data_IF_836045458238
#
_entry.id   IF_836045458238
#
_cell.length_a   1.000
_cell.length_b   1.000
_cell.length_c   1.000
_cell.angle_alpha   90.00
_cell.angle_beta   90.00
_cell.angle_gamma   90.00
#
_symmetry.space_group_name_H-M   'P 1'
#
loop_
_entity.id
_entity.type
_entity.pdbx_description
1 polymer ?
#
# COMPACT_ATOMS: atom_id res chain seq x y z
N UNK A 1 -16.52 16.50 26.98
CA UNK A 1 -14.93 16.66 26.75
C UNK A 1 -14.40 16.17 25.85
N UNK A 2 -14.63 15.36 24.66
CA UNK A 2 -14.04 14.66 23.75
C UNK A 2 -14.29 15.68 22.66
N UNK A 3 -15.25 16.40 22.09
CA UNK A 3 -15.21 17.59 21.30
C UNK A 3 -15.05 18.90 21.51
N UNK A 4 -15.37 18.77 23.32
CA UNK A 4 -14.82 20.69 23.52
C UNK A 4 -13.31 20.63 24.23
N UNK A 5 -12.67 19.56 24.10
CA UNK A 5 -11.01 19.85 24.68
C UNK A 5 -10.33 20.53 23.13
N UNK A 6 -10.54 20.26 22.37
CA UNK A 6 -9.74 20.97 21.17
C UNK A 6 -10.19 22.46 21.36
N UNK A 7 -11.77 22.84 21.49
CA UNK A 7 -11.93 24.41 21.76
C UNK A 7 -11.58 25.25 22.60
N UNK A 8 -11.43 24.26 23.65
CA UNK A 8 -10.74 24.85 25.33
C UNK A 8 -9.21 25.00 24.61
N UNK A 9 -8.23 24.14 24.66
CA UNK A 9 -6.42 23.75 24.50
C UNK A 9 -6.06 24.88 23.84
N UNK A 10 -6.99 25.00 22.80
CA UNK A 10 -6.92 26.27 21.54
C UNK A 10 -7.19 27.60 21.32
N UNK A 11 -8.28 27.65 22.74
CA UNK A 11 -9.03 29.28 23.13
C UNK A 11 -10.00 29.98 21.63
N UNK A 12 -10.37 28.73 20.71
CA UNK A 12 -11.11 28.64 19.69
C UNK A 12 -12.69 29.86 20.51
N UNK A 13 -12.73 29.95 21.39
CA UNK A 13 -14.31 30.62 22.25
C UNK A 13 -13.86 30.75 23.55
N UNK A 14 -14.60 32.06 24.43
CA UNK A 14 -14.59 32.08 25.65
C UNK A 14 -15.33 30.95 26.15
N UNK A 15 -14.92 30.28 27.05
CA UNK A 15 -15.73 29.45 28.25
C UNK A 15 -17.07 29.61 28.04
N UNK A 16 -17.89 30.68 28.20
CA UNK A 16 -19.06 30.80 28.62
C UNK A 16 -19.58 29.84 27.03
N UNK A 17 -19.16 29.83 26.20
CA UNK A 17 -19.49 29.68 24.54
C UNK A 17 -19.53 28.36 24.53
N UNK A 18 -18.12 27.41 24.82
CA UNK A 18 -17.18 26.24 24.69
C UNK A 18 -18.94 25.45 24.42
N UNK A 19 -20.05 25.14 25.24
CA UNK A 19 -20.76 24.40 25.31
C UNK A 19 -22.18 24.60 24.41
N UNK A 20 -22.41 25.80 23.99
CA UNK A 20 -23.00 26.16 22.76
C UNK A 20 -22.25 25.45 21.45
N UNK A 21 -21.19 26.16 21.07
CA UNK A 21 -20.20 25.43 20.02
C UNK A 21 -19.94 24.29 20.02
N UNK A 22 -20.19 23.40 20.76
CA UNK A 22 -19.91 21.80 21.23
C UNK A 22 -21.08 20.75 20.52
N UNK A 23 -22.20 21.64 21.10
CA UNK A 23 -22.90 21.43 20.41
C UNK A 23 -23.46 21.18 19.23
N UNK A 24 -23.67 22.26 18.55
CA UNK A 24 -23.29 23.15 17.33
C UNK A 24 -22.83 21.85 16.43
N UNK A 25 -21.23 21.61 17.26
CA UNK A 25 -20.68 20.42 15.85
C UNK A 25 -20.68 18.98 16.21
N UNK A 26 -21.76 18.96 17.16
CA UNK A 26 -22.51 17.22 17.17
C UNK A 26 -23.74 17.47 16.23
N UNK A 27 -25.09 18.58 16.20
CA UNK A 27 -25.55 18.62 15.64
C UNK A 27 -25.54 18.25 14.05
N UNK A 28 -24.13 19.20 13.62
CA UNK A 28 -23.75 18.93 12.11
C UNK A 28 -23.25 17.76 11.83
N UNK A 29 -22.97 16.44 12.32
CA UNK A 29 -22.75 15.50 12.78
C UNK A 29 -24.17 14.28 12.56
N UNK A 30 -25.13 15.21 12.93
CA UNK A 30 -26.43 14.29 13.33
C UNK A 30 -26.29 13.45 14.69
N UNK A 31 -26.11 14.24 15.71
CA UNK A 31 -26.11 13.59 16.80
C UNK A 31 -26.46 14.84 18.08
N UNK A 32 -27.89 14.81 18.58
CA UNK A 32 -28.70 15.62 19.17
C UNK A 32 -27.90 15.84 20.63
N UNK A 33 -28.43 17.14 21.48
CA UNK A 33 -27.68 17.14 22.21
C UNK A 33 -28.07 16.63 23.88
N UNK A 34 -29.30 15.08 23.67
CA UNK A 34 -28.90 14.12 24.60
C UNK A 34 -28.11 13.63 24.50
N UNK A 35 -26.87 13.09 23.22
CA UNK A 35 -25.04 13.13 23.88
C UNK A 35 -24.42 13.52 24.25
N UNK A 36 -24.76 14.51 24.89
CA UNK A 36 -23.71 15.41 25.15
C UNK A 36 -23.11 14.81 26.84
N UNK A 37 -23.97 13.79 27.26
CA UNK A 37 -23.71 13.59 29.10
C UNK A 37 -23.32 11.70 28.49
N UNK A 38 -23.33 11.48 27.52
CA UNK A 38 -22.70 9.96 27.37
C UNK A 38 -21.44 10.01 27.45
N UNK A 39 -20.96 8.20 28.04
CA UNK A 39 -19.64 7.91 27.71
C UNK A 39 -19.23 7.53 26.31
N UNK A 40 -18.18 7.22 25.88
CA UNK A 40 -18.18 6.42 24.88
C UNK A 40 -18.26 5.24 24.58
N UNK A 41 -18.60 4.34 25.48
CA UNK A 41 -19.17 2.87 25.58
C UNK A 41 -20.31 2.82 25.24
N UNK A 42 -20.92 3.83 25.59
CA UNK A 42 -22.50 3.77 25.32
C UNK A 42 -23.06 4.23 23.93
N UNK A 43 -22.05 4.79 22.59
CA UNK A 43 -22.35 4.57 21.42
C UNK A 43 -21.98 4.03 20.39
N UNK A 44 -22.59 3.81 19.83
CA UNK A 44 -22.37 2.78 18.20
C UNK A 44 -20.66 3.34 17.89
N UNK A 45 -20.30 2.15 16.59
CA UNK A 45 -19.58 2.58 15.91
C UNK A 45 -19.20 3.80 15.27
N UNK A 46 -20.85 3.68 14.51
CA UNK A 46 -21.20 5.04 13.59
C UNK A 46 -21.34 6.42 14.35
N UNK A 47 -22.08 6.12 15.67
CA UNK A 47 -21.87 6.97 16.22
C UNK A 47 -20.56 7.86 16.95
N UNK A 48 -19.86 6.95 17.17
CA UNK A 48 -18.12 7.53 17.82
C UNK A 48 -17.49 8.01 16.48
N UNK A 49 -17.64 7.63 15.68
CA UNK A 49 -17.65 7.87 14.11
C UNK A 49 -17.99 9.28 13.81
N UNK A 50 -18.56 10.15 14.18
CA UNK A 50 -19.62 11.22 14.08
C UNK A 50 -18.61 11.62 15.13
N UNK A 51 -18.92 11.31 16.42
CA UNK A 51 -17.86 11.93 17.49
C UNK A 51 -16.44 12.21 16.76
N UNK A 52 -15.93 11.56 16.50
CA UNK A 52 -14.45 12.21 15.98
C UNK A 52 -14.52 12.84 14.84
N UNK A 53 -15.62 12.54 13.81
CA UNK A 53 -15.34 14.16 12.94
C UNK A 53 -16.09 15.35 13.09
N UNK A 54 -16.87 15.64 14.66
CA UNK A 54 -16.91 16.31 15.13
C UNK A 54 -16.17 17.04 15.86
N UNK A 55 -15.18 16.19 16.45
CA UNK A 55 -13.75 16.59 16.74
C UNK A 55 -13.28 17.38 16.04
N UNK A 56 -12.87 16.97 15.15
CA UNK A 56 -11.79 17.25 13.64
C UNK A 56 -12.47 18.57 13.08
N UNK A 57 -13.43 18.99 13.24
CA UNK A 57 -14.40 20.00 13.02
C UNK A 57 -14.10 21.24 14.01
N UNK A 58 -13.73 20.67 15.16
CA UNK A 58 -13.87 21.80 16.45
C UNK A 58 -13.04 23.42 15.99
N UNK A 59 -11.74 22.95 15.13
CA UNK A 59 -10.89 24.11 14.93
C UNK A 59 -11.04 24.33 13.24
N UNK A 60 -12.23 24.45 12.72
CA UNK A 60 -12.48 25.01 11.61
C UNK A 60 -11.36 24.65 10.51
N UNK A 61 -10.61 23.74 10.44
CA UNK A 61 -9.80 23.04 9.57
C UNK A 61 -10.40 23.13 7.96
N UNK A 62 -9.19 23.43 7.30
CA UNK A 62 -9.44 23.28 5.55
C UNK A 62 -8.99 22.08 5.01
N UNK A 63 -8.32 21.15 6.01
CA UNK A 63 -7.82 20.24 5.54
C UNK A 63 -8.37 18.97 6.74
N UNK A 64 -9.21 17.94 6.32
CA UNK A 64 -8.97 16.39 7.26
C UNK A 64 -8.25 15.39 6.75
N UNK A 65 -7.48 15.16 7.50
CA UNK A 65 -7.09 13.72 7.52
C UNK A 65 -7.90 12.30 8.05
N UNK A 66 -8.29 11.66 6.83
CA UNK A 66 -9.32 10.36 7.39
C UNK A 66 -8.15 8.93 6.76
N UNK A 67 -8.29 8.28 8.20
CA UNK A 67 -7.42 7.48 8.13
C UNK A 67 -8.47 6.19 8.91
N UNK A 68 -8.40 5.54 7.70
CA UNK A 68 -9.78 4.10 7.65
C UNK A 68 -10.72 4.46 8.21
N UNK A 69 -11.29 5.48 7.80
CA UNK A 69 -12.84 6.08 8.20
C UNK A 69 -13.98 5.11 8.64
N UNK A 70 -14.02 4.48 8.14
CA UNK A 70 -14.83 3.05 8.07
C UNK A 70 -15.03 1.73 8.39
N UNK A 71 -13.48 1.45 8.11
CA UNK A 71 -12.71 0.31 8.23
C UNK A 71 -13.84 -0.69 9.48
N UNK A 72 -14.11 -0.39 10.68
CA UNK A 72 -14.70 -1.11 11.52
C UNK A 72 -16.82 -0.56 11.54
N UNK A 73 -17.33 -0.04 10.68
CA UNK A 73 -18.60 -0.12 10.15
C UNK A 73 -19.08 -1.05 9.50
N UNK A 74 -20.34 -1.52 9.38
CA UNK A 74 -21.34 -2.24 8.30
C UNK A 74 -21.34 -1.36 7.58
N UNK A 75 -21.87 -2.11 6.22
CA UNK A 75 -21.68 -1.54 5.19
C UNK A 75 -22.55 -0.22 4.87
N UNK A 76 -24.22 -0.14 5.66
CA UNK A 76 -25.01 0.48 5.51
C UNK A 76 -24.46 1.99 6.44
N UNK A 77 -23.89 1.87 7.81
CA UNK A 77 -23.33 2.82 8.47
C UNK A 77 -22.46 3.37 7.68
N UNK A 78 -21.65 2.87 6.78
CA UNK A 78 -20.35 3.19 6.34
C UNK A 78 -20.88 3.96 5.03
N UNK A 79 -21.82 3.50 4.47
CA UNK A 79 -22.99 4.79 3.10
C UNK A 79 -22.87 5.94 4.18
N UNK A 80 -23.67 6.13 5.69
CA UNK A 80 -24.46 6.79 5.82
C UNK A 80 -22.89 7.95 6.53
N UNK A 81 -21.52 7.52 6.74
CA UNK A 81 -20.53 8.58 7.16
C UNK A 81 -19.88 8.86 5.85
N UNK A 82 -19.89 8.14 5.11
CA UNK A 82 -19.47 8.80 3.34
C UNK A 82 -20.55 10.16 3.16
N UNK A 83 -22.01 9.85 3.05
CA UNK A 83 -22.46 10.80 2.50
C UNK A 83 -22.54 12.16 3.47
N UNK A 84 -22.16 11.96 4.72
CA UNK A 84 -22.13 13.13 5.96
C UNK A 84 -20.63 13.74 5.16
N UNK A 85 -19.85 13.13 5.15
CA UNK A 85 -18.08 13.70 4.52
C UNK A 85 -18.32 14.34 3.46
N UNK A 86 -19.25 14.28 2.92
CA UNK A 86 -19.43 14.45 1.26
C UNK A 86 -20.33 16.00 1.77
N UNK A 87 -21.56 15.83 2.20
CA UNK A 87 -22.22 17.44 2.83
C UNK A 87 -21.33 18.03 3.50
N UNK A 88 -20.68 17.77 4.52
CA UNK A 88 -19.50 18.50 5.44
C UNK A 88 -19.06 19.18 4.00
N UNK A 89 -18.50 18.66 3.12
CA UNK A 89 -17.50 18.96 2.16
C UNK A 89 -17.72 20.18 1.67
N UNK A 90 -19.14 19.73 0.97
CA UNK A 90 -19.57 21.17 0.04
C UNK A 90 -20.70 22.22 1.13
N UNK A 91 -20.69 21.84 2.30
CA UNK A 91 -21.00 22.88 3.30
C UNK A 91 -19.86 23.80 3.35
N UNK A 92 -18.84 23.45 3.47
CA UNK A 92 -18.10 24.18 4.20
C UNK A 92 -16.24 23.96 3.63
N UNK A 93 -16.58 23.57 2.07
CA UNK A 93 -15.22 23.77 1.09
C UNK A 93 -14.10 23.09 1.58
N UNK A 94 -14.23 22.01 2.57
CA UNK A 94 -13.29 21.26 3.16
C UNK A 94 -12.38 20.13 1.87
N UNK A 95 -11.33 20.28 2.16
CA UNK A 95 -10.00 19.03 1.40
C UNK A 95 -10.08 17.86 2.28
N UNK A 96 -10.31 16.70 1.33
CA UNK A 96 -9.74 15.14 2.28
C UNK A 96 -8.32 14.94 2.33
N UNK A 97 -7.84 14.40 2.75
CA UNK A 97 -6.55 13.29 2.98
C UNK A 97 -7.48 12.04 2.92
N UNK A 98 -7.96 11.06 2.07
CA UNK A 98 -8.18 9.54 2.71
C UNK A 98 -7.74 8.77 2.51
N UNK A 99 -7.00 8.20 3.99
CA UNK A 99 -6.73 6.33 3.56
C UNK A 99 -7.42 5.74 3.82
N UNK A 100 -7.04 4.20 2.27
CA UNK A 100 -8.15 3.48 2.93
C UNK A 100 -7.74 2.04 2.09
N UNK A 101 -7.85 0.82 2.36
CA UNK A 101 -7.98 0.52 1.31
C UNK A 101 -8.91 -0.28 0.35
N UNK A 102 -10.19 0.17 0.92
CA UNK A 102 -11.69 0.16 0.01
C UNK A 102 -11.73 1.02 -0.82
N UNK A 103 -11.31 0.05 -2.46
CA UNK A 103 -11.10 1.06 -3.84
C UNK A 103 -12.78 1.41 -4.01
N UNK A 104 -13.89 1.10 -3.75
CA UNK A 104 -15.41 1.50 -3.63
C UNK A 104 -15.49 2.84 -3.29
N UNK A 105 -15.24 2.79 -1.88
CA UNK A 105 -15.11 4.06 -1.86
C UNK A 105 -14.30 5.21 -1.90
N UNK A 106 -13.07 4.75 -2.85
CA UNK A 106 -12.11 5.78 -3.08
C UNK A 106 -12.58 6.22 -4.47
N UNK A 107 -13.31 5.42 -5.11
CA UNK A 107 -13.90 5.69 -6.33
C UNK A 107 -15.08 6.59 -6.33
N UNK A 108 -15.91 6.60 -5.29
CA UNK A 108 -16.76 7.36 -5.05
C UNK A 108 -16.47 8.92 -4.37
N UNK A 109 -15.18 8.72 -3.60
CA UNK A 109 -14.76 9.97 -2.70
C UNK A 109 -13.81 11.10 -3.39
N UNK A 110 -13.14 10.33 -4.17
CA UNK A 110 -11.39 11.25 -4.25
C UNK A 110 -11.55 11.74 -5.55
N UNK A 111 -11.06 12.67 -6.04
CA UNK A 111 -11.09 13.44 -7.21
C UNK A 111 -9.90 12.54 -7.89
N UNK A 112 -8.65 12.50 -6.97
CA UNK A 112 -7.26 12.21 -6.95
C UNK A 112 -6.82 10.73 -6.50
N UNK A 113 -6.52 10.07 -6.85
CA UNK A 113 -5.47 8.56 -6.23
C UNK A 113 -4.17 8.58 -6.23
N UNK A 114 -3.65 7.80 -5.02
CA UNK A 114 -2.21 7.80 -4.90
C UNK A 114 -2.18 6.19 -4.21
N UNK A 115 -1.71 5.71 -5.27
CA UNK A 115 -1.61 4.06 -4.83
C UNK A 115 -0.32 3.81 -4.12
N UNK A 116 -0.40 3.43 -3.20
CA UNK A 116 1.06 3.33 -2.16
C UNK A 116 1.32 1.68 -2.01
N UNK A 117 2.74 1.12 -2.27
CA UNK A 117 3.39 -0.32 -2.04
C UNK A 117 4.60 -0.13 -0.96
N UNK A 118 4.21 -0.79 -0.03
CA UNK A 118 5.66 -0.98 0.56
C UNK A 118 6.14 0.26 0.76
N UNK A 119 5.57 1.54 0.98
CA UNK A 119 5.59 2.61 1.22
C UNK A 119 6.00 3.36 0.43
N UNK A 120 6.26 3.55 -0.37
CA UNK A 120 6.79 4.21 -1.91
C UNK A 120 5.34 4.18 -2.69
N UNK A 121 5.24 5.44 -3.24
CA UNK A 121 4.22 5.39 -4.39
C UNK A 121 4.48 4.75 -6.06
N UNK A 122 3.21 4.18 -6.46
CA UNK A 122 3.64 3.41 -7.17
C UNK A 122 2.86 4.04 -8.68
N UNK A 123 1.56 4.85 -8.63
CA UNK A 123 0.91 5.32 -8.89
C UNK A 123 0.02 6.39 -8.57
N UNK A 124 -0.03 7.51 -9.31
CA UNK A 124 -0.94 8.27 -9.11
C UNK A 124 -1.81 9.61 -10.10
N UNK A 125 -2.91 9.57 -9.81
CA UNK A 125 -3.60 10.05 -10.64
C UNK A 125 -4.68 10.80 -10.63
N UNK A 126 -5.59 11.16 -11.45
CA UNK A 126 -7.42 11.25 -10.94
C UNK A 126 -7.91 10.16 -11.46
N UNK A 127 -8.78 9.81 -10.36
CA UNK A 127 -9.44 8.61 -9.80
C UNK A 127 -9.98 8.24 -11.49
N UNK A 128 -10.39 8.80 -12.55
CA UNK A 128 -10.90 8.11 -13.67
C UNK A 128 -10.05 7.64 -13.94
N UNK A 129 -8.58 8.30 -14.44
CA UNK A 129 -7.85 7.71 -15.11
C UNK A 129 -6.70 6.75 -14.29
N UNK A 130 -7.00 6.28 -12.85
CA UNK A 130 -6.70 5.48 -12.53
C UNK A 130 -7.60 4.31 -12.97
N UNK A 131 -9.21 4.40 -12.74
CA UNK A 131 -9.71 3.06 -12.65
C UNK A 131 -10.15 2.41 -14.01
N UNK A 132 -10.24 3.85 -15.38
CA UNK A 132 -10.42 3.56 -16.46
C UNK A 132 -8.82 2.66 -17.40
N UNK A 133 -7.83 3.25 -17.06
CA UNK A 133 -6.51 2.65 -17.29
C UNK A 133 -5.25 2.44 -16.58
N UNK A 134 -5.43 1.78 -15.46
CA UNK A 134 -4.12 1.92 -14.69
C UNK A 134 -2.96 0.87 -15.17
N UNK A 135 -1.92 1.85 -14.98
CA UNK A 135 -0.40 1.47 -15.78
C UNK A 135 0.39 0.70 -14.65
N UNK A 136 0.19 0.74 -13.42
CA UNK A 136 1.28 -0.24 -12.66
C UNK A 136 0.65 -1.62 -12.76
N UNK A 137 1.22 -2.34 -12.43
CA UNK A 137 0.74 -3.70 -12.57
C UNK A 137 0.24 -3.76 -11.19
N UNK A 138 0.52 -3.44 -9.94
CA UNK A 138 0.06 -3.59 -8.54
C UNK A 138 -1.68 -3.44 -9.32
N UNK A 139 -1.35 -1.86 -9.05
CA UNK A 139 -2.54 -0.65 -9.33
C UNK A 139 -3.89 -2.02 -9.80
N UNK A 140 -3.41 -2.23 -11.18
CA UNK A 140 -4.39 -3.38 -12.02
C UNK A 140 -4.51 -4.81 -11.58
N UNK A 141 -3.74 -5.26 -10.44
CA UNK A 141 -3.99 -6.39 -9.60
C UNK A 141 -5.33 -6.16 -8.38
N UNK A 142 -4.77 -4.89 -7.68
CA UNK A 142 -6.00 -4.48 -6.84
C UNK A 142 -8.12 -4.24 -7.94
N UNK A 143 -7.64 -3.18 -8.55
CA UNK A 143 -8.78 -3.59 -9.28
C UNK A 143 -9.14 -4.64 -9.93
N UNK A 144 -8.56 -5.42 -10.57
CA UNK A 144 -9.07 -7.07 -10.99
C UNK A 144 -9.29 -7.60 -9.76
N UNK A 145 -9.01 -7.49 -8.06
CA UNK A 145 -9.53 -8.04 -7.49
C UNK A 145 -10.51 -7.68 -6.41
N UNK A 146 -11.15 -6.65 -7.50
CA UNK A 146 -12.15 -6.38 -6.19
C UNK A 146 -13.47 -6.09 -7.60
N UNK A 147 -14.43 -7.02 -6.97
CA UNK A 147 -15.64 -7.60 -7.86
C UNK A 147 -16.50 -6.35 -8.09
N UNK A 148 -16.80 -5.67 -6.93
CA UNK A 148 -17.50 -4.82 -7.07
C UNK A 148 -17.52 -3.59 -8.28
N UNK A 149 -16.15 -3.41 -9.16
CA UNK A 149 -15.83 -2.30 -9.54
C UNK A 149 -15.66 -2.87 -10.99
N UNK A 150 -16.81 -2.55 -11.91
CA UNK A 150 -16.66 -2.57 -13.58
C UNK A 150 -15.06 -2.12 -14.08
N UNK A 151 -14.07 -2.87 -13.96
CA UNK A 151 -13.04 -2.74 -15.14
C UNK A 151 -12.87 -3.36 -15.45
N UNK A 152 -11.49 -2.74 -16.90
CA UNK A 152 -11.70 -3.41 -18.29
C UNK A 152 -9.83 -4.41 -17.74
N UNK A 153 -10.26 -4.24 -16.25
CA UNK A 153 -8.65 -5.68 -16.43
C UNK A 153 -8.97 -6.76 -16.29
N UNK A 154 -7.94 -7.22 -16.86
CA UNK A 154 -8.40 -9.15 -16.74
C UNK A 154 -8.63 -9.54 -15.59
N UNK A 155 -8.99 -10.49 -15.63
CA UNK A 155 -9.24 -11.29 -14.53
C UNK A 155 -7.52 -12.10 -13.83
N UNK A 156 -7.15 -12.07 -14.86
CA UNK A 156 -5.57 -13.20 -14.39
C UNK A 156 -4.88 -11.88 -13.70
N UNK A 157 -4.97 -10.81 -13.68
CA UNK A 157 -4.55 -9.66 -12.98
C UNK A 157 -4.47 -10.03 -11.66
N UNK A 158 -5.79 -11.11 -10.91
CA UNK A 158 -6.44 -10.89 -9.88
C UNK A 158 -5.80 -11.50 -8.82
N UNK A 159 -4.70 -12.69 -9.07
CA UNK A 159 -3.75 -13.48 -8.59
C UNK A 159 -2.29 -13.32 -8.37
N UNK A 160 -2.33 -12.58 -7.24
CA UNK A 160 -0.96 -12.28 -6.81
C UNK A 160 0.00 -13.08 -6.05
N UNK A 161 0.73 -14.18 -6.96
CA UNK A 161 1.86 -14.99 -6.29
C UNK A 161 2.35 -14.03 -5.30
N UNK A 162 2.92 -15.13 -4.45
CA UNK A 162 4.46 -14.95 -3.19
C UNK A 162 3.99 -14.08 -2.62
N UNK A 163 4.85 -13.79 -1.17
CA UNK A 163 4.40 -12.90 0.36
C UNK A 163 4.80 -12.10 -0.43
N UNK A 164 4.44 -11.17 0.43
CA UNK A 164 4.84 -9.81 0.51
C UNK A 164 6.31 -9.63 1.31
N UNK A 165 7.19 -8.47 0.49
CA UNK A 165 8.30 -8.02 1.40
C UNK A 165 8.93 -8.17 2.33
N UNK A 166 9.58 -8.24 3.23
CA UNK A 166 9.86 -7.31 4.65
C UNK A 166 9.28 -5.86 4.33
N UNK A 167 8.49 -5.26 4.96
CA UNK A 167 8.37 -3.36 5.29
C UNK A 167 9.64 -2.90 5.70
N UNK A 168 10.23 -3.76 6.68
CA UNK A 168 11.53 -2.90 6.95
C UNK A 168 12.70 -2.86 6.52
N UNK A 169 13.16 -4.17 5.40
CA UNK A 169 13.88 -4.38 4.58
C UNK A 169 13.47 -4.39 2.85
N UNK A 170 12.82 -2.97 1.96
CA UNK A 170 12.37 -3.26 1.11
C UNK A 170 13.00 -3.31 -0.10
N UNK A 171 12.66 -3.86 -1.05
CA UNK A 171 12.98 -4.32 -2.06
C UNK A 171 14.00 -3.17 -2.72
N UNK A 172 14.93 -3.23 -3.07
CA UNK A 172 16.17 -1.83 -3.85
C UNK A 172 15.20 -2.45 -5.30
N UNK A 173 15.36 -1.26 -6.14
CA UNK A 173 14.56 -0.99 -7.33
C UNK A 173 12.99 -1.27 -7.36
N UNK A 174 12.37 -1.52 -8.10
CA UNK A 174 10.97 -1.89 -8.10
C UNK A 174 10.30 -3.00 -6.88
N UNK A 175 9.43 -2.15 -5.51
CA UNK A 175 9.40 -2.86 -4.74
C UNK A 175 8.11 -4.23 -4.93
N UNK A 176 8.07 -3.99 -6.32
CA UNK A 176 6.62 -4.89 -6.52
C UNK A 176 7.08 -6.30 -7.54
N UNK A 177 8.17 -5.88 -7.62
CA UNK A 177 9.02 -7.26 -8.76
C UNK A 177 8.40 -8.59 -8.59
N UNK A 178 9.14 -9.42 -6.95
CA UNK A 178 8.82 -10.18 -6.82
C UNK A 178 7.75 -10.78 -7.05
N UNK A 179 6.25 -9.87 -7.25
CA UNK A 179 5.18 -10.18 -7.24
C UNK A 179 4.61 -9.81 -8.63
N UNK A 180 5.58 -9.34 -9.37
CA UNK A 180 4.84 -8.46 -10.57
C UNK A 180 4.42 -9.62 -12.25
N UNK A 181 3.43 -10.23 -12.12
CA UNK A 181 3.37 -11.51 -13.38
C UNK A 181 4.16 -10.40 -14.50
N UNK A 182 5.02 -9.20 -15.10
CA UNK A 182 5.04 -8.64 -16.21
C UNK A 182 6.59 -8.00 -15.77
N UNK A 183 7.48 -8.57 -14.49
CA UNK A 183 8.56 -8.28 -13.79
C UNK A 183 9.78 -8.90 -15.40
N UNK A 184 10.39 -7.72 -15.36
CA UNK A 184 11.74 -7.53 -16.32
C UNK A 184 13.03 -7.84 -15.69
N UNK A 185 14.29 -8.02 -15.82
CA UNK A 185 15.69 -7.57 -15.46
C UNK A 185 15.95 -6.55 -15.09
N UNK A 186 15.26 -5.09 -15.55
CA UNK A 186 15.33 -3.86 -15.07
C UNK A 186 14.80 -3.43 -13.87
N UNK A 187 13.68 -4.23 -13.38
CA UNK A 187 13.04 -3.85 -11.87
C UNK A 187 13.94 -4.20 -10.86
N UNK A 188 15.44 -4.73 -10.74
CA UNK A 188 16.12 -4.91 -10.20
C UNK A 188 16.40 -5.74 -9.20
N UNK A 189 16.52 -7.40 -9.39
CA UNK A 189 17.05 -7.98 -8.52
C UNK A 189 17.88 -8.34 -7.50
N UNK A 190 17.80 -8.95 -6.02
CA UNK A 190 18.89 -8.82 -5.37
C UNK A 190 19.41 -10.38 -5.05
N UNK A 191 19.84 -10.49 -4.29
CA UNK A 191 20.62 -11.76 -3.51
C UNK A 191 19.16 -12.69 -2.76
N UNK A 192 18.71 -11.99 -2.03
CA UNK A 192 17.74 -12.12 -1.01
C UNK A 192 16.34 -12.49 -1.81
N UNK A 193 16.20 -12.06 -3.13
CA UNK A 193 14.83 -13.22 -4.25
C UNK A 193 15.39 -14.11 -4.37
N UNK A 194 17.00 -14.32 -4.13
CA UNK A 194 17.17 -16.01 -4.46
C UNK A 194 16.74 -16.52 -2.94
N UNK A 195 17.23 -16.34 -2.08
CA UNK A 195 17.48 -16.28 -0.49
C UNK A 195 15.56 -17.03 -0.15
N UNK A 196 14.74 -16.27 -0.68
CA UNK A 196 13.71 -16.31 -0.18
C UNK A 196 13.11 -17.98 -0.95
N UNK A 197 13.45 -17.63 -2.35
CA UNK A 197 13.00 -19.04 -2.87
C UNK A 197 13.97 -20.02 -2.78
N UNK A 198 14.68 -20.27 -1.87
CA UNK A 198 15.44 -21.41 -1.35
C UNK A 198 14.61 -21.88 -0.34
N UNK A 199 14.51 -20.70 0.53
CA UNK A 199 13.47 -20.92 1.87
C UNK A 199 12.74 -22.45 1.41
N UNK A 200 11.74 -22.32 -0.05
CA UNK A 200 10.87 -23.56 -0.04
C UNK A 200 11.05 -24.62 -0.83
N UNK A 201 12.97 -24.82 -0.92
CA UNK A 201 13.21 -25.69 -1.54
C UNK A 201 14.14 -26.38 -0.26
N UNK A 202 13.71 -27.31 0.05
CA UNK A 202 14.28 -27.87 1.96
C UNK A 202 15.58 -28.81 2.03
N UNK A 203 15.28 -29.31 0.50
CA UNK A 203 16.80 -29.77 0.25
C UNK A 203 18.22 -28.90 -0.14
N UNK A 204 18.06 -27.75 -0.78
CA UNK A 204 19.30 -26.70 -1.00
C UNK A 204 19.17 -26.21 0.39
N UNK A 205 18.07 -25.68 0.86
CA UNK A 205 18.14 -24.82 1.89
C UNK A 205 19.14 -25.38 3.48
N UNK A 206 18.86 -27.16 2.97
CA UNK A 206 19.39 -27.54 4.36
C UNK A 206 20.82 -27.88 4.47
N UNK A 207 20.91 -27.43 3.25
CA UNK A 207 23.00 -27.78 3.21
C UNK A 207 23.66 -26.73 2.77
N UNK A 208 22.56 -25.45 3.03
CA UNK A 208 23.59 -24.45 2.97
C UNK A 208 24.37 -24.09 4.64
N UNK A 209 25.42 -23.67 4.56
CA UNK A 209 26.52 -23.68 5.58
C UNK A 209 26.23 -22.25 6.07
N UNK A 210 26.90 -21.64 4.92
CA UNK A 210 27.23 -19.62 4.86
C UNK A 210 26.84 -19.02 3.95
N UNK A 211 26.23 -17.86 4.16
CA UNK A 211 26.23 -17.04 3.29
C UNK A 211 26.59 -15.47 3.10
N UNK A 212 28.00 -15.51 2.60
CA UNK A 212 28.85 -14.37 2.80
C UNK A 212 28.19 -13.08 1.73
N UNK A 213 27.19 -12.22 2.00
CA UNK A 213 26.19 -11.23 1.02
C UNK A 213 27.03 -10.14 1.42
N UNK A 214 28.53 -9.70 0.71
CA UNK A 214 28.86 -7.83 0.86
C UNK A 214 28.25 -6.94 1.02
N UNK A 215 27.04 -7.09 -0.15
CA UNK A 215 25.99 -5.93 -0.37
C UNK A 215 24.46 -7.01 -1.16
N UNK A 216 23.13 -6.13 -1.57
CA UNK A 216 22.13 -6.38 -1.70
C UNK A 216 22.75 -7.23 -3.56
N UNK A 217 23.51 -7.43 -3.92
CA UNK A 217 23.71 -7.84 -5.37
C UNK A 217 24.55 -8.90 -5.40
N UNK A 218 25.10 -9.00 -4.95
CA UNK A 218 26.52 -9.76 -4.35
C UNK A 218 26.88 -11.04 -2.99
N UNK A 219 26.30 -12.42 -3.30
CA UNK A 219 26.97 -13.14 -2.54
C UNK A 219 27.65 -14.01 -2.88
N UNK A 220 28.01 -15.15 -2.06
CA UNK A 220 28.75 -16.16 -1.82
C UNK A 220 28.02 -17.75 -1.21
N UNK A 221 27.42 -18.39 -1.53
CA UNK A 221 27.14 -19.06 -1.04
C UNK A 221 27.46 -20.40 -0.69
N UNK A 222 28.16 -21.14 0.54
CA UNK A 222 28.86 -22.07 1.02
C UNK A 222 28.06 -23.47 1.68
N UNK A 223 28.36 -24.29 0.73
CA UNK A 223 27.15 -25.58 1.11
C UNK A 223 27.90 -26.67 2.15
N UNK A 224 27.37 -27.69 1.73
CA UNK A 224 28.12 -29.21 2.70
C UNK A 224 28.66 -29.78 1.71
N UNK A 225 28.70 -29.82 0.47
CA UNK A 225 28.98 -30.94 -0.70
C UNK A 225 28.82 -29.61 -1.81
N UNK A 226 30.15 -30.33 -2.87
CA UNK A 226 29.98 -29.93 -3.93
C UNK A 226 28.89 -30.07 -4.99
N UNK A 227 28.09 -31.05 -4.41
CA UNK A 227 26.94 -31.73 -5.04
C UNK A 227 25.71 -31.04 -4.65
N UNK A 228 25.32 -30.19 -3.31
CA UNK A 228 24.91 -29.01 -2.78
C UNK A 228 25.04 -28.21 -3.61
N UNK A 229 26.08 -27.59 -3.73
CA UNK A 229 26.11 -26.57 -4.77
C UNK A 229 25.75 -26.60 -5.88
N UNK A 230 26.12 -27.58 -6.82
CA UNK A 230 25.24 -27.91 -7.91
C UNK A 230 23.82 -28.03 -7.72
N UNK A 231 23.27 -28.59 -6.77
CA UNK A 231 21.79 -28.40 -6.82
C UNK A 231 21.08 -26.83 -6.79
N UNK A 232 22.18 -25.95 -6.21
CA UNK A 232 21.75 -24.64 -6.32
C UNK A 232 22.48 -23.77 -7.82
N UNK A 233 22.79 -24.34 -8.51
CA UNK A 233 23.31 -24.31 -9.59
C UNK A 233 21.86 -24.64 -10.62
N UNK A 234 21.65 -25.68 -10.03
CA UNK A 234 20.55 -26.60 -11.11
C UNK A 234 19.10 -25.89 -10.35
N UNK A 235 18.67 -25.31 -9.11
CA UNK A 235 17.68 -24.54 -8.91
C UNK A 235 17.81 -22.66 -9.63
N UNK A 236 18.27 -22.53 -9.84
CA UNK A 236 18.89 -21.36 -10.40
C UNK A 236 18.16 -21.20 -11.81
N UNK A 237 18.16 -22.18 -12.67
CA UNK A 237 18.18 -22.62 -13.73
C UNK A 237 16.72 -23.14 -13.76
N UNK A 238 16.00 -23.45 -12.80
CA UNK A 238 14.52 -24.09 -12.57
C UNK A 238 13.48 -23.05 -13.56
N UNK A 239 12.03 -23.62 -13.72
CA UNK A 239 10.99 -22.67 -13.84
C UNK A 239 10.43 -21.86 -12.92
N UNK A 240 11.02 -22.41 -11.86
CA UNK A 240 10.57 -21.78 -10.19
C UNK A 240 11.33 -20.24 -10.03
N UNK A 241 12.50 -19.87 -11.24
CA UNK A 241 12.85 -18.75 -10.79
C UNK A 241 12.50 -17.82 -12.23
N UNK A 242 11.48 -16.72 -11.89
CA UNK A 242 11.00 -16.16 -13.19
C UNK A 242 12.53 -15.73 -14.10
N UNK A 243 12.10 -15.46 -15.03
CA UNK A 243 12.97 -15.61 -16.80
C UNK A 243 13.73 -14.16 -16.56
N UNK A 244 12.92 -12.90 -15.84
CA UNK A 244 13.67 -11.85 -15.66
C UNK A 244 14.47 -11.87 -14.22
N UNK A 245 14.58 -12.52 -13.14
CA UNK A 245 15.27 -12.94 -12.56
C UNK A 245 17.05 -13.54 -13.51
N UNK A 246 16.35 -14.60 -13.98
CA UNK A 246 17.42 -14.69 -14.45
C UNK A 246 18.51 -14.07 -15.23
N UNK A 247 17.40 -13.08 -15.89
CA UNK A 247 18.27 -11.95 -17.10
C UNK A 247 19.09 -11.25 -16.33
N UNK A 248 18.65 -10.80 -15.22
CA UNK A 248 19.39 -9.66 -14.39
C UNK A 248 20.51 -10.56 -13.37
N UNK A 249 20.93 -11.67 -13.39
CA UNK A 249 22.45 -12.57 -12.93
C UNK A 249 23.22 -11.97 -14.33
N UNK A 250 24.43 -11.61 -13.41
CA UNK A 250 25.93 -11.38 -14.40
C UNK A 250 26.63 -12.04 -14.52
N UNK A 251 26.87 -12.75 -13.24
CA UNK A 251 27.61 -14.09 -13.19
C UNK A 251 27.08 -14.88 -11.97
N UNK A 252 27.50 -16.18 -12.30
CA UNK A 252 27.11 -17.35 -11.78
C UNK A 252 28.10 -18.13 -12.08
N UNK A 253 28.94 -18.61 -10.59
CA UNK A 253 30.26 -19.41 -10.75
C UNK A 253 30.36 -20.44 -9.35
N UNK A 254 30.70 -21.52 -9.94
CA UNK A 254 30.53 -22.87 -9.27
C UNK A 254 32.15 -23.37 -8.78
N UNK A 255 32.34 -23.41 -7.75
CA UNK A 255 33.87 -23.70 -6.99
C UNK A 255 34.07 -24.89 -5.83
N UNK A 256 33.47 -25.94 -6.23
CA UNK A 256 33.44 -26.90 -5.40
C UNK A 256 32.12 -26.73 -4.61
N UNK A 257 32.32 -26.33 -2.97
CA UNK A 257 30.99 -26.38 -2.29
C UNK A 257 30.91 -25.02 -2.15
N UNK A 258 31.31 -24.00 -3.04
CA UNK A 258 30.93 -22.60 -3.07
C UNK A 258 30.15 -22.04 -4.63
N UNK A 259 29.07 -21.41 -4.39
CA UNK A 259 28.32 -20.72 -5.62
C UNK A 259 28.36 -19.40 -5.22
N UNK A 260 29.33 -18.41 -6.21
CA UNK A 260 28.92 -17.11 -6.49
C UNK A 260 28.10 -16.40 -7.25
N UNK A 261 27.12 -15.83 -6.91
CA UNK A 261 25.92 -14.95 -7.20
C UNK A 261 26.06 -13.49 -7.69
N UNK A 262 26.13 -13.40 -8.60
CA UNK A 262 26.18 -11.28 -8.88
C UNK A 262 25.55 -11.00 -9.81
N UNK A 263 24.15 -9.62 -9.25
CA UNK A 263 23.18 -9.49 -9.72
C UNK A 263 23.55 -8.02 -10.45
N UNK A 264 22.74 -7.65 -11.67
CA UNK A 264 22.98 -6.25 -12.26
C UNK A 264 22.48 -5.22 -10.77
N UNK A 265 23.68 -4.38 -10.59
CA UNK A 265 22.71 -3.07 -9.38
C UNK A 265 21.49 -2.16 -9.60
N UNK A 266 20.50 -2.52 -8.84
CA UNK A 266 19.16 -2.05 -9.09
C UNK A 266 18.83 -0.46 -9.54
N UNK A 267 18.74 -0.13 -10.30
CA UNK A 267 18.28 1.66 -10.94
C UNK A 267 17.32 1.97 -10.10
N UNK A 268 17.13 2.70 -9.52
CA UNK A 268 15.93 3.78 -8.73
C UNK A 268 15.20 3.90 -9.96
N UNK A 269 14.10 3.05 -10.24
CA UNK A 269 12.76 3.45 -10.87
C UNK A 269 12.19 4.56 -10.48
N UNK A 270 12.20 5.52 -11.15
CA UNK A 270 11.59 6.99 -10.80
C UNK A 270 9.92 6.84 -11.40
N UNK A 271 9.31 7.80 -10.68
CA UNK A 271 7.96 8.22 -11.10
C UNK A 271 7.69 8.80 -12.55
N UNK A 272 7.66 7.94 -13.47
CA UNK A 272 7.65 8.93 -14.72
C UNK A 272 5.67 8.95 -15.20
N UNK A 273 5.74 9.96 -15.59
CA UNK A 273 4.57 10.67 -16.19
C UNK A 273 3.63 9.92 -17.70
N UNK A 274 2.80 9.65 -17.68
CA UNK A 274 2.15 8.37 -18.12
C UNK A 274 1.49 9.12 -19.61
N UNK A 275 1.15 8.56 -20.67
CA UNK A 275 0.03 9.47 -21.61
C UNK A 275 -1.26 9.37 -21.22
N UNK A 276 -1.71 8.47 -20.28
CA UNK A 276 -3.06 8.84 -19.85
C UNK A 276 -3.03 10.10 -18.58
N UNK A 277 -2.09 10.98 -18.82
CA UNK A 277 -1.96 11.87 -17.77
C UNK A 277 -1.76 11.51 -16.31
N UNK A 278 -1.55 9.78 -15.67
CA UNK A 278 -1.53 9.56 -14.57
C UNK A 278 0.89 9.92 -14.21
N UNK A 279 0.76 9.53 -13.15
CA UNK A 279 1.79 8.84 -13.36
C UNK A 279 2.24 7.72 -12.42
N UNK A 280 3.16 6.15 -13.17
CA UNK A 280 3.71 5.25 -12.58
C UNK A 280 5.20 4.92 -12.40
N UNK A 281 5.47 4.69 -11.17
CA UNK A 281 6.81 4.26 -10.81
C UNK A 281 6.84 2.52 -11.36
N UNK A 282 7.26 2.50 -12.87
CA UNK A 282 7.41 1.17 -13.25
C UNK A 282 8.08 1.57 -14.84
N UNK A 283 9.25 0.45 -15.13
CA UNK A 283 10.09 0.33 -16.58
C UNK A 283 9.28 0.06 -17.34
N UNK A 284 8.17 -0.28 -17.03
CA UNK A 284 7.67 -0.64 -18.55
C UNK A 284 6.31 0.08 -19.35
N UNK A 285 6.28 1.18 -18.23
CA UNK A 285 5.34 2.97 -18.61
C UNK A 285 6.14 3.56 -19.75
N UNK A 286 7.27 3.51 -20.25
CA UNK A 286 8.07 4.21 -21.30
C UNK A 286 8.33 3.42 -22.36
N UNK A 287 7.58 1.93 -22.54
CA UNK A 287 7.86 1.09 -23.96
C UNK A 287 6.81 0.77 -24.74
#
# INVERSE_FOLDING_TARGET
DIVSRPLRIHNVCPDTEVMSRTVSLLEQVGLGRQHLFRFPHQFSGGQRQRISIARALALDPKLIVLDEPTSALDVSVQAQILNLLHDLQQQRGLAYLFITHNLSVIRHMADKIVVMYLGKVVEAGKTEDIFSNPQHPYTKALLAASPDLVTNVSSDMAALDGSIPDPARPPQGCSFRTRCPVSEAECGWEVDDIIRRLEHRETVFTALKEVNQPDAFNAEFTFDSEASANQLMVALESDDIPAAMKKALVEVTSNNEKVKVEFEPAQTVALSQCYNGSTSRCVLVDR
#
